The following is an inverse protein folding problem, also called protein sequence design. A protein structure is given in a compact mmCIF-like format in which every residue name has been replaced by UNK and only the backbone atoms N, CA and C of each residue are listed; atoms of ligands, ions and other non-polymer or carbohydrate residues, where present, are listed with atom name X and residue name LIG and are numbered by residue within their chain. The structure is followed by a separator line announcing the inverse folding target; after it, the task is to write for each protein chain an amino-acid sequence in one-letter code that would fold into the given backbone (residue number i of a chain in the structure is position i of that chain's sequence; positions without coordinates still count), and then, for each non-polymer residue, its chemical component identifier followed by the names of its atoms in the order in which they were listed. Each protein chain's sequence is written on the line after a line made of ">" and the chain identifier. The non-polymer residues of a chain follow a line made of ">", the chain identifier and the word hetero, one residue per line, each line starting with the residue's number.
data_IF_428779747949
#
_entry.id   IF_428779747949
#
_cell.length_a   1.000
_cell.length_b   1.000
_cell.length_c   1.000
_cell.angle_alpha   90.00
_cell.angle_beta   90.00
_cell.angle_gamma   90.00
#
_symmetry.space_group_name_H-M   'P 1'
#
loop_
_entity.id
_entity.type
_entity.pdbx_description
1 polymer ?
#
# COMPACT_ATOMS: atom_id res chain seq x y z
N UNK A 1 23.88 37.50 48.22
CA UNK A 1 24.42 39.24 48.43
C UNK A 1 25.81 39.57 48.29
N UNK A 2 25.76 40.85 47.33
CA UNK A 2 27.20 40.97 46.47
C UNK A 2 26.55 41.52 45.09
N UNK A 3 26.24 43.10 45.02
CA UNK A 3 26.23 43.83 43.47
C UNK A 3 27.19 44.57 43.23
N UNK A 4 28.00 45.23 41.93
CA UNK A 4 28.23 46.45 41.51
C UNK A 4 28.27 46.10 40.27
N UNK A 5 27.59 46.58 39.23
CA UNK A 5 27.72 48.22 38.69
C UNK A 5 29.34 48.51 38.59
N UNK A 6 29.80 48.89 37.29
CA UNK A 6 29.00 50.02 36.44
C UNK A 6 30.07 49.88 34.88
N UNK A 7 29.40 50.72 34.05
CA UNK A 7 28.91 51.60 33.48
C UNK A 7 28.34 52.21 32.05
N UNK A 8 27.23 52.63 31.81
CA UNK A 8 26.97 53.02 30.23
C UNK A 8 27.54 54.11 29.41
N UNK A 9 27.66 54.03 28.82
CA UNK A 9 27.92 55.74 27.65
C UNK A 9 27.43 55.60 26.59
N UNK A 10 26.52 56.51 25.79
CA UNK A 10 25.85 56.51 24.85
C UNK A 10 26.65 57.63 24.44
N UNK A 11 27.11 57.75 22.96
CA UNK A 11 27.13 58.53 22.04
C UNK A 11 25.92 59.09 20.99
N UNK A 12 26.11 59.60 20.47
CA UNK A 12 24.83 60.03 18.92
C UNK A 12 26.24 59.47 17.74
N UNK A 13 25.38 58.76 17.01
CA UNK A 13 25.70 59.82 15.34
C UNK A 13 25.06 59.11 14.34
N UNK A 14 24.65 60.12 13.17
CA UNK A 14 23.50 60.14 12.31
C UNK A 14 24.40 60.12 11.30
N UNK A 15 22.82 59.12 10.71
CA UNK A 15 23.02 58.89 8.97
C UNK A 15 24.47 59.36 8.14
N UNK A 16 24.72 57.91 7.43
CA UNK A 16 25.20 57.86 5.97
C UNK A 16 24.54 56.82 5.39
N UNK A 17 24.11 56.91 3.98
CA UNK A 17 23.65 55.72 3.22
C UNK A 17 24.72 54.80 2.64
N UNK A 18 24.98 53.68 2.68
CA UNK A 18 25.89 53.22 2.26
C UNK A 18 25.09 51.66 1.55
N UNK A 19 25.34 51.32 0.14
CA UNK A 19 24.72 50.13 -0.32
C UNK A 19 25.66 49.07 -0.35
N UNK A 20 25.41 48.45 0.64
CA UNK A 20 26.45 46.81 1.06
C UNK A 20 25.31 45.65 0.56
N UNK A 21 25.19 44.96 -0.65
CA UNK A 21 24.37 43.71 -0.75
C UNK A 21 24.92 42.57 0.19
N UNK A 22 24.58 42.34 1.46
CA UNK A 22 24.99 40.78 2.19
C UNK A 22 23.97 39.87 1.63
N UNK A 23 24.75 38.99 1.34
CA UNK A 23 23.71 37.64 0.78
C UNK A 23 23.38 37.03 1.87
N UNK A 24 22.34 37.18 2.48
CA UNK A 24 21.97 36.14 3.70
C UNK A 24 20.63 35.11 2.93
N UNK A 25 20.70 34.14 3.60
CA UNK A 25 19.66 33.10 3.09
C UNK A 25 19.41 32.75 1.59
N UNK A 26 20.34 32.05 1.00
CA UNK A 26 19.94 30.89 0.60
C UNK A 26 19.85 29.27 1.09
N UNK A 27 19.55 29.10 1.94
CA UNK A 27 19.99 27.49 2.45
C UNK A 27 18.36 27.37 3.80
N UNK A 28 17.11 27.59 2.89
CA UNK A 28 15.96 26.58 3.52
C UNK A 28 14.70 27.36 2.20
N UNK A 29 14.98 26.49 1.22
CA UNK A 29 14.17 26.54 0.17
C UNK A 29 13.91 25.00 -0.85
N UNK A 30 14.92 24.08 -0.45
CA UNK A 30 15.64 23.03 -0.97
C UNK A 30 13.99 21.82 -0.49
N UNK A 31 14.02 21.79 0.95
CA UNK A 31 13.12 21.01 1.77
C UNK A 31 11.65 21.23 1.29
N UNK A 32 10.73 22.52 1.15
CA UNK A 32 9.16 22.76 1.02
C UNK A 32 8.43 22.72 -0.21
N UNK A 33 9.82 22.24 -1.38
CA UNK A 33 9.16 21.57 -2.60
C UNK A 33 8.64 20.77 -2.42
N UNK A 34 7.44 20.17 -1.35
CA UNK A 34 6.64 19.02 -1.51
C UNK A 34 5.87 19.32 -2.92
N UNK A 35 6.43 18.52 -3.66
CA UNK A 35 5.83 18.29 -5.18
C UNK A 35 3.94 18.10 -5.02
N UNK A 36 4.05 19.07 -4.78
CA UNK A 36 2.26 19.23 -5.65
C UNK A 36 1.74 17.83 -6.36
N UNK A 37 1.10 17.08 -5.93
CA UNK A 37 0.22 15.93 -6.17
C UNK A 37 -1.21 16.56 -6.77
N UNK A 38 -1.06 16.55 -7.59
CA UNK A 38 -2.70 17.24 -8.02
C UNK A 38 -3.87 17.21 -7.46
N UNK A 39 -3.85 15.69 -6.66
CA UNK A 39 -5.04 15.25 -6.20
C UNK A 39 -4.72 15.44 -4.62
N UNK A 40 -3.60 16.00 -4.12
CA UNK A 40 -3.49 16.68 -2.68
C UNK A 40 -4.93 16.75 -1.72
N UNK A 41 -5.64 15.51 -1.27
CA UNK A 41 -6.31 15.08 -0.62
C UNK A 41 -6.02 14.72 0.88
N UNK A 42 -4.80 14.43 1.04
CA UNK A 42 -4.33 14.52 2.81
C UNK A 42 -4.40 13.06 2.54
N UNK A 43 -4.86 11.79 1.74
CA UNK A 43 -5.26 10.93 2.12
C UNK A 43 -3.77 9.67 1.35
N UNK A 44 -3.71 8.60 1.57
CA UNK A 44 -2.57 7.42 0.76
C UNK A 44 -1.58 7.89 1.58
N UNK A 45 -1.16 8.39 2.13
CA UNK A 45 0.56 9.57 2.71
C UNK A 45 1.52 8.20 2.64
N UNK A 46 0.95 6.51 2.97
CA UNK A 46 1.62 5.52 2.92
C UNK A 46 0.30 4.20 2.20
N UNK A 47 0.90 2.82 1.30
CA UNK A 47 -0.16 2.28 1.00
C UNK A 47 -1.09 1.82 2.02
N UNK A 48 -2.57 1.99 1.43
CA UNK A 48 -3.63 1.67 2.06
C UNK A 48 -3.33 0.24 2.77
N UNK A 49 -4.21 -0.17 4.01
CA UNK A 49 -4.23 -1.40 4.77
C UNK A 49 -5.54 -2.23 5.11
N UNK A 50 -6.28 -2.75 5.11
CA UNK A 50 -7.80 -3.14 4.95
C UNK A 50 -7.87 -4.78 4.19
N UNK A 51 -9.29 -4.85 4.25
CA UNK A 51 -9.55 -6.58 3.52
C UNK A 51 -10.74 -5.87 2.56
N UNK A 52 -10.85 -7.05 1.70
CA UNK A 52 -11.65 -6.77 1.23
C UNK A 52 -12.78 -8.10 0.64
N UNK A 53 -13.97 -8.06 0.24
CA UNK A 53 -14.73 -9.26 0.11
C UNK A 53 -14.18 -10.24 -0.95
N UNK A 54 -13.87 -9.50 -2.26
CA UNK A 54 -13.77 -10.94 -3.26
C UNK A 54 -13.25 -11.77 -3.46
N UNK A 55 -11.93 -11.81 -2.94
CA UNK A 55 -11.45 -13.04 -3.49
C UNK A 55 -11.77 -14.36 -2.26
N UNK A 56 -12.69 -13.88 -1.46
CA UNK A 56 -12.98 -15.35 -0.52
C UNK A 56 -14.78 -15.14 -0.93
N UNK A 57 -15.49 -14.01 -1.11
CA UNK A 57 -16.70 -13.94 -0.71
C UNK A 57 -17.57 -14.47 -2.31
N UNK A 58 -17.04 -13.22 -2.81
CA UNK A 58 -17.22 -13.02 -4.27
C UNK A 58 -18.64 -12.00 -4.57
N UNK A 59 -19.44 -12.97 -4.95
CA UNK A 59 -21.06 -12.35 -4.64
C UNK A 59 -22.26 -13.14 -3.23
N UNK A 60 -21.21 -13.47 -2.99
CA UNK A 60 -21.65 -14.32 -1.38
C UNK A 60 -21.64 -13.82 -0.30
N UNK A 61 -21.74 -12.26 -0.68
CA UNK A 61 -21.56 -11.24 0.73
C UNK A 61 -23.26 -10.61 1.60
N UNK A 62 -23.19 -10.67 2.85
CA UNK A 62 -23.70 -10.09 3.35
C UNK A 62 -23.56 -9.29 4.70
N UNK A 63 -24.34 -8.06 4.76
CA UNK A 63 -24.46 -7.71 6.33
C UNK A 63 -23.70 -8.12 7.87
N UNK A 64 -23.89 -9.42 7.80
CA UNK A 64 -23.92 -10.49 8.91
C UNK A 64 -22.25 -10.53 8.67
N UNK A 65 -21.93 -11.14 7.17
CA UNK A 65 -20.05 -10.97 7.22
C UNK A 65 -19.46 -10.29 7.43
N UNK A 66 -20.10 -8.66 7.00
CA UNK A 66 -19.18 -7.47 7.09
C UNK A 66 -18.99 -7.39 8.29
N UNK A 67 -20.36 -6.83 9.23
CA UNK A 67 -20.10 -6.95 10.61
C UNK A 67 -19.01 -7.46 11.59
N UNK A 68 -18.91 -9.50 11.04
CA UNK A 68 -18.10 -10.51 11.88
C UNK A 68 -16.52 -10.15 11.38
N UNK A 69 -16.74 -9.51 9.99
CA UNK A 69 -15.01 -9.51 9.44
C UNK A 69 -14.50 -8.09 10.06
N UNK A 70 -15.26 -7.29 10.56
CA UNK A 70 -14.79 -5.98 10.81
C UNK A 70 -14.81 -6.18 12.65
N UNK A 71 -15.55 -7.33 13.32
CA UNK A 71 -15.26 -7.73 14.63
C UNK A 71 -13.63 -8.60 14.84
N UNK A 72 -13.69 -9.47 13.55
CA UNK A 72 -12.43 -10.26 13.55
C UNK A 72 -11.58 -8.93 13.75
N UNK A 73 -11.39 -8.17 12.63
CA UNK A 73 -10.07 -7.50 12.49
C UNK A 73 -9.68 -6.45 13.47
N UNK A 74 -10.86 -6.34 14.47
CA UNK A 74 -10.56 -5.95 15.91
C UNK A 74 -9.84 -6.71 16.78
N UNK A 75 -10.31 -7.87 16.80
CA UNK A 75 -10.45 -9.00 17.78
C UNK A 75 -9.19 -9.66 17.54
N UNK A 76 -8.44 -10.10 16.35
CA UNK A 76 -7.37 -10.65 16.08
C UNK A 76 -6.25 -9.33 16.03
N UNK A 77 -6.18 -8.34 16.62
CA UNK A 77 -5.51 -7.07 16.07
C UNK A 77 -4.70 -6.91 15.02
N UNK A 78 -5.42 -7.17 13.84
CA UNK A 78 -5.26 -6.55 12.38
C UNK A 78 -5.74 -5.14 12.39
N UNK A 79 -6.37 -4.36 12.83
CA UNK A 79 -6.72 -3.37 13.23
C UNK A 79 -5.29 -2.55 14.01
N UNK A 80 -5.11 -3.07 14.85
CA UNK A 80 -4.05 -2.47 15.69
C UNK A 80 -2.88 -2.27 14.49
N UNK A 81 -2.27 -3.07 13.52
CA UNK A 81 -1.56 -2.92 13.07
C UNK A 81 -1.49 -2.74 11.49
N UNK A 82 -2.80 -1.71 11.75
CA UNK A 82 -3.23 -1.14 10.21
C UNK A 82 -4.13 -1.46 9.57
N UNK A 83 -4.75 -2.43 9.27
CA UNK A 83 -6.02 -3.04 8.20
C UNK A 83 -6.96 -2.46 9.17
N UNK A 84 -7.46 -1.05 8.61
CA UNK A 84 -8.58 -0.59 8.49
C UNK A 84 -9.63 0.11 8.01
N UNK A 85 -9.40 -0.17 6.79
CA UNK A 85 -10.57 -0.56 5.15
C UNK A 85 -11.46 -1.09 5.39
N UNK A 86 -12.47 -1.90 5.22
CA UNK A 86 -12.87 -3.03 5.19
C UNK A 86 -14.21 -2.75 4.45
N UNK A 87 -13.56 -3.10 3.03
CA UNK A 87 -14.07 -2.94 1.70
C UNK A 87 -15.25 -3.90 1.35
N UNK A 88 -16.81 -3.42 0.91
CA UNK A 88 -17.55 -4.18 -0.35
C UNK A 88 -17.07 -3.99 -1.13
N UNK A 89 -16.42 -4.99 -1.95
CA UNK A 89 -16.67 -5.27 -3.85
C UNK A 89 -17.99 -5.38 -4.09
N UNK A 90 -18.07 -5.66 -5.15
CA UNK A 90 -19.60 -5.97 -6.17
C UNK A 90 -20.57 -6.88 -5.31
N UNK A 91 -21.78 -6.63 -6.37
CA UNK A 91 -22.89 -7.41 -5.71
C UNK A 91 -23.65 -6.76 -4.20
N UNK A 92 -22.96 -5.64 -3.67
CA UNK A 92 -23.99 -5.11 -2.89
C UNK A 92 -24.95 -4.26 -2.71
N UNK A 93 -25.01 -3.81 -4.19
CA UNK A 93 -26.38 -2.96 -4.37
C UNK A 93 -28.02 -3.57 -5.03
N UNK A 94 -29.18 -2.79 -5.26
CA UNK A 94 -29.61 -3.84 -5.92
C UNK A 94 -29.85 -3.63 -7.48
N UNK A 95 -30.46 -4.38 -8.17
CA UNK A 95 -30.03 -4.52 -9.65
C UNK A 95 -30.55 -3.57 -10.24
N UNK A 96 -31.11 -3.00 -9.50
CA UNK A 96 -32.24 -1.32 -10.51
C UNK A 96 -31.73 -0.08 -9.05
N UNK A 97 -31.56 0.76 -10.15
CA UNK A 97 -31.49 2.33 -9.08
C UNK A 97 -32.92 2.55 -8.70
N UNK A 98 -33.09 3.07 -7.92
CA UNK A 98 -34.57 3.78 -7.32
C UNK A 98 -35.03 4.86 -8.68
N UNK A 99 -37.20 4.59 -8.44
CA UNK A 99 -37.20 6.06 -9.75
C UNK A 99 -36.34 7.15 -9.77
N UNK A 100 -35.91 7.61 -8.97
CA UNK A 100 -35.02 8.71 -8.58
C UNK A 100 -33.43 9.14 -9.01
N UNK A 101 -32.78 7.61 -9.40
CA UNK A 101 -31.67 7.31 -9.82
C UNK A 101 -30.66 7.25 -8.75
N UNK A 102 -30.59 7.01 -7.60
CA UNK A 102 -30.23 6.86 -6.18
C UNK A 102 -29.48 5.53 -6.12
N UNK A 103 -28.52 4.88 -6.48
CA UNK A 103 -27.99 3.45 -5.17
C UNK A 103 -28.76 3.25 -4.36
N UNK A 104 -29.30 1.96 -4.17
CA UNK A 104 -29.46 2.07 -3.62
C UNK A 104 -29.63 0.08 -2.57
N UNK A 105 -28.97 -0.14 -1.66
CA UNK A 105 -28.27 -1.42 -1.58
C UNK A 105 -29.13 -2.30 -1.29
N UNK A 106 -28.95 -3.90 -1.36
CA UNK A 106 -29.24 -4.68 -1.70
C UNK A 106 -30.31 -5.29 -0.28
N UNK A 107 -31.50 -4.93 0.00
CA UNK A 107 -32.99 -4.88 1.20
C UNK A 107 -32.56 -6.47 1.78
N UNK A 108 -32.19 -7.34 0.88
CA UNK A 108 -31.88 -8.44 1.34
C UNK A 108 -30.82 -8.67 2.08
N UNK A 109 -29.52 -8.88 1.66
CA UNK A 109 -28.48 -8.95 1.91
C UNK A 109 -27.96 -7.56 2.82
N UNK A 110 -28.14 -6.56 2.91
CA UNK A 110 -28.19 -5.25 3.90
C UNK A 110 -29.57 -4.46 4.33
N UNK A 111 -30.05 -5.13 4.78
CA UNK A 111 -31.34 -5.06 5.44
C UNK A 111 -31.41 -3.69 6.22
N UNK A 112 -30.44 -3.51 6.79
CA UNK A 112 -30.24 -2.20 7.82
C UNK A 112 -29.90 -1.16 6.66
N UNK A 113 -29.30 -1.34 5.69
CA UNK A 113 -28.68 -0.16 4.86
C UNK A 113 -27.25 0.36 4.76
N UNK A 114 -26.66 0.71 3.83
CA UNK A 114 -25.15 1.23 3.83
C UNK A 114 -24.98 1.92 4.75
N UNK A 115 -25.08 2.87 5.12
CA UNK A 115 -25.69 4.18 6.05
C UNK A 115 -25.24 3.52 7.40
N UNK A 116 -26.24 2.65 7.93
CA UNK A 116 -25.92 1.78 9.45
C UNK A 116 -25.08 0.67 9.31
N UNK A 117 -24.66 0.08 7.99
CA UNK A 117 -23.31 -0.21 7.86
C UNK A 117 -21.86 0.46 8.40
N UNK A 118 -22.14 1.41 7.65
CA UNK A 118 -21.03 2.27 7.76
C UNK A 118 -20.70 2.73 9.15
N UNK A 119 -22.09 2.86 9.76
CA UNK A 119 -22.19 3.44 11.42
C UNK A 119 -21.01 2.10 12.74
N UNK A 120 -21.38 1.20 12.00
CA UNK A 120 -21.14 -0.10 12.72
C UNK A 120 -20.12 0.09 12.49
N UNK A 121 -19.30 0.09 11.25
CA UNK A 121 -17.66 -0.23 11.27
C UNK A 121 -16.77 0.87 11.44
N UNK A 122 -17.80 2.71 11.53
CA UNK A 122 -17.04 3.11 12.63
C UNK A 122 -16.83 3.12 13.86
N UNK A 123 -17.75 2.75 14.71
CA UNK A 123 -17.65 2.04 15.78
C UNK A 123 -17.02 1.23 16.28
N UNK A 124 -16.40 0.56 15.49
CA UNK A 124 -15.02 -0.61 15.55
C UNK A 124 -13.69 0.30 15.41
N UNK A 125 -13.79 1.59 15.16
CA UNK A 125 -13.27 1.98 15.19
C UNK A 125 -11.83 1.99 13.37
N UNK A 126 -12.76 1.39 12.48
CA UNK A 126 -12.63 1.12 11.02
C UNK A 126 -12.91 2.03 10.50
N UNK A 127 -12.79 1.72 8.94
CA UNK A 127 -13.62 2.66 7.78
C UNK A 127 -13.98 1.65 6.35
N UNK A 128 -15.01 2.26 5.94
CA UNK A 128 -15.91 1.52 5.18
C UNK A 128 -15.45 2.14 4.15
N UNK A 129 -15.08 0.34 2.83
CA UNK A 129 -15.21 0.79 1.43
C UNK A 129 -16.41 0.87 0.96
N UNK A 130 -16.46 1.30 -0.19
CA UNK A 130 -17.70 0.76 -1.29
C UNK A 130 -16.90 0.55 -2.59
N UNK A 131 -17.79 -0.43 -3.89
CA UNK A 131 -17.51 -0.31 -5.15
C UNK A 131 -18.51 -0.05 -5.79
N UNK A 132 -17.84 0.79 -7.20
CA UNK A 132 -18.55 0.75 -8.47
C UNK A 132 -17.98 0.62 -9.32
N UNK A 133 -18.41 1.01 -10.61
CA UNK A 133 -17.80 0.52 -11.86
C UNK A 133 -18.00 2.31 -12.94
N UNK A 134 -16.78 2.68 -13.53
CA UNK A 134 -16.83 4.26 -14.29
C UNK A 134 -17.67 3.45 -15.61
N UNK A 135 -18.52 2.50 -15.33
CA UNK A 135 -19.59 2.13 -16.67
C UNK A 135 -20.84 1.81 -16.14
N UNK A 136 -21.84 1.77 -17.15
CA UNK A 136 -23.28 1.48 -16.91
C UNK A 136 -23.80 0.75 -15.92
N UNK A 137 -22.93 -0.63 -15.63
CA UNK A 137 -23.27 -1.82 -14.53
C UNK A 137 -21.50 -1.81 -14.29
N UNK A 138 -21.70 -2.68 -12.71
CA UNK A 138 -20.85 -3.45 -12.48
C UNK A 138 -20.09 -4.51 -13.01
N UNK A 139 -19.14 -4.97 -12.75
CA UNK A 139 -18.39 -6.49 -13.46
C UNK A 139 -19.08 -7.39 -14.06
N UNK A 140 -19.87 -8.02 -12.20
CA UNK A 140 -20.54 -9.00 -12.22
C UNK A 140 -22.09 -8.81 -13.04
N UNK A 141 -22.14 -7.55 -13.14
CA UNK A 141 -23.50 -7.16 -14.21
C UNK A 141 -25.02 -7.13 -13.09
N UNK A 142 -24.71 -7.63 -11.99
CA UNK A 142 -25.63 -7.62 -10.83
C UNK A 142 -26.40 -6.44 -10.47
N UNK A 143 -25.73 -4.89 -10.51
CA UNK A 143 -25.79 -3.32 -9.99
C UNK A 143 -25.34 -2.92 -11.01
N UNK A 144 -26.05 -1.76 -10.77
CA UNK A 144 -25.62 -0.29 -11.45
C UNK A 144 -24.19 0.37 -11.67
N UNK A 145 -23.53 0.73 -12.29
CA UNK A 145 -22.33 1.53 -12.16
C UNK A 145 -22.93 2.83 -12.41
N UNK A 146 -21.76 4.15 -11.88
CA UNK A 146 -22.08 5.15 -11.72
C UNK A 146 -21.45 6.12 -13.19
N UNK A 147 -21.40 5.36 -13.88
CA UNK A 147 -21.29 6.43 -15.23
C UNK A 147 -22.60 6.81 -15.78
N UNK A 148 -22.39 8.32 -15.44
CA UNK A 148 -23.54 9.45 -16.37
C UNK A 148 -24.19 9.67 -14.78
N UNK A 149 -23.64 9.46 -13.55
CA UNK A 149 -24.75 9.20 -12.01
C UNK A 149 -23.32 9.91 -10.98
N UNK A 150 -22.06 9.84 -11.49
CA UNK A 150 -20.87 10.22 -10.83
C UNK A 150 -20.65 11.36 -9.48
N UNK A 151 -21.70 12.73 -9.96
CA UNK A 151 -21.62 13.64 -8.36
C UNK A 151 -22.75 12.94 -7.85
N UNK A 152 -24.14 12.19 -8.28
CA UNK A 152 -24.98 11.83 -7.62
C UNK A 152 -24.66 10.65 -6.37
N UNK A 153 -24.08 9.61 -6.82
CA UNK A 153 -23.43 8.36 -6.73
C UNK A 153 -22.38 8.87 -5.13
N UNK A 154 -21.56 9.97 -5.73
CA UNK A 154 -20.27 10.09 -4.72
C UNK A 154 -20.87 11.47 -3.45
N UNK A 155 -22.23 11.80 -4.05
CA UNK A 155 -23.09 12.31 -2.72
C UNK A 155 -23.84 11.31 -2.03
N UNK A 156 -24.18 10.28 -2.75
CA UNK A 156 -24.38 9.27 -1.83
C UNK A 156 -23.98 8.25 -1.02
N UNK A 157 -22.85 7.77 -1.30
CA UNK A 157 -21.68 7.56 -0.54
C UNK A 157 -21.30 8.48 0.73
N UNK A 158 -20.56 9.87 0.20
CA UNK A 158 -20.81 10.71 1.37
C UNK A 158 -21.84 10.76 2.77
N UNK A 159 -22.91 10.65 2.07
CA UNK A 159 -24.16 10.77 2.94
C UNK A 159 -24.41 8.94 3.84
N UNK A 160 -23.82 7.93 2.99
CA UNK A 160 -23.90 6.99 3.73
C UNK A 160 -22.53 7.03 4.60
N UNK A 161 -21.42 8.18 4.93
CA UNK A 161 -20.22 7.54 5.29
C UNK A 161 -19.53 6.87 5.18
N UNK A 162 -19.37 6.60 3.67
CA UNK A 162 -18.45 5.95 2.89
C UNK A 162 -17.01 6.75 2.53
N UNK A 163 -15.66 5.45 3.30
CA UNK A 163 -14.58 6.26 3.57
C UNK A 163 -13.17 5.85 2.21
N UNK A 164 -13.81 4.80 1.37
CA UNK A 164 -13.06 4.67 0.15
C UNK A 164 -13.78 4.00 -0.69
N UNK A 165 -13.44 4.12 -2.51
CA UNK A 165 -14.59 3.64 -3.18
C UNK A 165 -13.41 3.02 -4.13
N UNK A 166 -13.76 1.81 -4.30
CA UNK A 166 -13.06 0.93 -5.35
C UNK A 166 -13.87 1.39 -7.17
N UNK A 167 -13.36 1.94 -8.36
CA UNK A 167 -13.65 2.25 -9.14
C UNK A 167 -13.08 1.42 -9.92
N UNK A 168 -14.01 0.82 -10.15
CA UNK A 168 -13.74 0.20 -11.70
C UNK A 168 -13.94 -0.15 -13.35
N UNK A 169 -14.00 -0.63 -13.96
CA UNK A 169 -14.13 0.04 -15.77
C UNK A 169 -14.54 -1.33 -16.95
N UNK A 170 -15.60 -1.86 -15.97
CA UNK A 170 -16.45 -2.75 -16.75
C UNK A 170 -17.86 -2.37 -16.92
N UNK A 171 -18.08 -2.61 -18.50
CA UNK A 171 -19.31 -1.85 -19.49
C UNK A 171 -19.48 -0.47 -19.59
N UNK A 172 -18.31 0.40 -19.97
CA UNK A 172 -18.45 2.03 -19.86
C UNK A 172 -18.48 1.77 -21.58
N UNK A 173 -18.76 3.13 -21.68
CA UNK A 173 -19.54 3.23 -23.20
C UNK A 173 -18.35 3.85 -24.15
N UNK A 174 -17.37 2.97 -23.82
CA UNK A 174 -16.12 3.04 -25.04
C UNK A 174 -15.70 4.43 -25.32
N UNK A 175 -16.14 5.47 -24.08
CA UNK A 175 -15.13 6.65 -23.88
C UNK A 175 -13.39 6.07 -23.61
N UNK A 176 -12.82 6.71 -24.29
CA UNK A 176 -11.22 6.45 -23.85
C UNK A 176 -11.06 7.09 -22.57
N UNK A 177 -11.36 6.39 -21.60
CA UNK A 177 -10.36 6.53 -20.17
C UNK A 177 -9.08 6.46 -20.76
N UNK A 178 -7.80 6.83 -20.49
CA UNK A 178 -6.09 6.99 -21.18
C UNK A 178 -5.85 6.42 -20.53
N UNK A 179 -5.97 4.86 -20.28
CA UNK A 179 -6.77 3.97 -20.80
C UNK A 179 -6.69 3.14 -19.29
N UNK A 180 -7.74 2.37 -19.51
CA UNK A 180 -8.30 1.06 -18.85
C UNK A 180 -7.18 0.31 -17.68
N UNK A 181 -5.81 0.83 -17.38
CA UNK A 181 -4.61 0.07 -17.43
C UNK A 181 -3.77 -0.43 -18.67
N UNK A 182 -4.27 -0.63 -19.52
CA UNK A 182 -4.12 -0.13 -20.90
C UNK A 182 -3.27 0.57 -21.72
N UNK A 183 -3.23 1.89 -20.68
CA UNK A 183 -2.39 2.86 -20.95
C UNK A 183 -2.03 3.30 -20.11
N UNK A 184 -0.85 2.60 -19.36
CA UNK A 184 -0.05 2.69 -17.70
C UNK A 184 -0.64 3.57 -17.25
N UNK A 185 -1.44 3.27 -16.23
CA UNK A 185 -2.33 4.26 -15.16
C UNK A 185 -1.22 5.13 -14.04
N UNK A 186 -0.01 4.12 -14.07
CA UNK A 186 1.20 4.68 -13.08
C UNK A 186 1.46 6.10 -13.86
N UNK A 187 1.38 6.62 -15.34
CA UNK A 187 1.47 7.75 -15.42
C UNK A 187 0.76 8.68 -15.04
N UNK A 188 -0.33 8.86 -15.24
CA UNK A 188 -1.53 9.92 -15.00
C UNK A 188 -2.69 9.33 -13.31
N UNK A 189 -2.73 8.32 -12.63
CA UNK A 189 -3.72 8.01 -11.99
C UNK A 189 -3.14 9.13 -10.48
N UNK A 190 -1.99 9.13 -10.42
CA UNK A 190 -2.11 10.06 -9.17
C UNK A 190 -2.39 11.88 -9.16
N UNK A 191 -3.28 11.78 -10.82
CA UNK A 191 -4.18 13.26 -10.70
C UNK A 191 -5.49 13.30 -10.49
N UNK A 192 -5.65 12.19 -10.05
CA UNK A 192 -7.38 11.30 -9.58
C UNK A 192 -7.69 10.17 -9.00
N UNK A 193 -6.64 9.70 -8.35
CA UNK A 193 -7.01 8.29 -7.18
C UNK A 193 -5.58 8.46 -6.25
N UNK A 194 -5.79 7.36 -5.55
CA UNK A 194 -4.58 7.66 -3.99
C UNK A 194 -3.89 6.26 -4.58
N UNK A 195 -4.61 5.00 -5.63
CA UNK A 195 -3.78 4.10 -6.36
C UNK A 195 -4.32 3.34 -7.13
N UNK A 196 -3.97 2.98 -8.02
CA UNK A 196 -4.40 2.50 -9.43
C UNK A 196 -3.92 1.02 -9.18
N UNK A 197 -4.99 0.16 -9.96
CA UNK A 197 -4.16 -1.18 -10.74
C UNK A 197 -4.01 -1.09 -11.56
N UNK A 198 -2.38 -1.86 -11.79
CA UNK A 198 -1.29 -1.80 -12.66
C UNK A 198 -1.46 -3.29 -13.27
N UNK A 199 -2.44 -4.16 -13.03
CA UNK A 199 -2.34 -5.61 -13.73
C UNK A 199 -3.80 -5.91 -13.71
N UNK A 200 -3.96 -7.02 -14.51
CA UNK A 200 -5.25 -7.21 -14.47
C UNK A 200 -5.48 -8.44 -12.56
N UNK A 201 -6.67 -8.89 -12.79
CA UNK A 201 -7.07 -9.57 -11.74
C UNK A 201 -5.91 -10.71 -11.21
N UNK A 202 -5.52 -10.67 -9.90
CA UNK A 202 -4.84 -11.51 -9.33
C UNK A 202 -5.92 -12.89 -9.17
N UNK A 203 -5.28 -14.36 -9.22
CA UNK A 203 -5.75 -15.76 -8.28
C UNK A 203 -4.72 -16.23 -7.65
N UNK A 204 -5.32 -17.48 -6.61
CA UNK A 204 -4.47 -18.19 -5.41
C UNK A 204 -3.74 -18.72 -6.13
N UNK A 205 -2.54 -18.50 -6.98
CA UNK A 205 -1.45 -19.48 -7.61
C UNK A 205 0.03 -18.44 -8.10
N UNK A 206 0.75 -19.32 -7.22
CA UNK A 206 2.79 -18.97 -7.72
C UNK A 206 2.44 -18.12 -9.27
N UNK A 207 2.02 -18.84 -9.93
CA UNK A 207 1.93 -18.50 -11.60
C UNK A 207 1.22 -16.64 -11.56
N UNK A 208 -0.09 -16.77 -10.90
CA UNK A 208 -0.19 -15.12 -11.16
C UNK A 208 0.17 -14.01 -9.88
N UNK A 209 0.57 -14.40 -8.84
CA UNK A 209 1.55 -13.80 -7.98
C UNK A 209 2.38 -13.28 -8.57
N UNK A 210 3.20 -13.98 -9.30
CA UNK A 210 4.49 -13.68 -10.06
C UNK A 210 4.76 -12.58 -11.40
N UNK A 211 3.21 -13.35 -12.01
CA UNK A 211 3.41 -12.20 -12.79
C UNK A 211 2.62 -10.77 -12.87
N UNK A 212 1.65 -10.66 -11.90
CA UNK A 212 1.16 -9.16 -11.18
C UNK A 212 2.53 -8.43 -10.50
N UNK A 213 3.51 -9.21 -10.31
CA UNK A 213 4.80 -8.47 -9.21
C UNK A 213 5.42 -7.91 -10.36
N UNK A 214 6.21 -8.98 -11.19
CA UNK A 214 6.80 -8.39 -12.71
C UNK A 214 6.47 -7.37 -12.90
N UNK A 215 4.65 -7.10 -13.95
CA UNK A 215 4.10 -5.97 -14.63
C UNK A 215 4.16 -4.91 -13.60
N UNK A 216 3.55 -5.21 -12.09
CA UNK A 216 3.82 -3.56 -11.67
C UNK A 216 5.56 -3.05 -11.29
N UNK A 217 6.25 -4.04 -11.19
CA UNK A 217 7.55 -3.62 -11.02
C UNK A 217 7.97 -2.48 -11.74
N UNK A 218 7.26 -2.14 -13.48
CA UNK A 218 7.83 -1.74 -14.77
C UNK A 218 7.50 -0.06 -14.06
N UNK A 219 6.51 0.14 -13.58
CA UNK A 219 5.91 1.76 -12.90
C UNK A 219 6.28 1.73 -11.64
N UNK A 220 7.22 1.57 -10.84
CA UNK A 220 8.14 1.57 -9.49
C UNK A 220 8.39 2.93 -9.29
N UNK A 221 8.71 3.92 -10.72
CA UNK A 221 9.27 5.08 -10.34
C UNK A 221 8.23 6.39 -10.62
N UNK A 222 7.04 5.55 -10.33
CA UNK A 222 5.43 6.79 -10.68
C UNK A 222 5.00 6.59 -8.72
N UNK A 223 4.78 5.32 -8.14
CA UNK A 223 4.60 5.31 -6.93
C UNK A 223 5.61 6.30 -6.11
N UNK A 224 4.41 6.70 -5.00
CA UNK A 224 4.77 8.13 -3.98
C UNK A 224 3.75 8.12 -3.26
N UNK A 225 3.99 8.93 -1.88
CA UNK A 225 3.16 9.43 -0.94
C UNK A 225 2.43 10.07 -1.79
N UNK A 226 0.70 9.78 -1.06
CA UNK A 226 -0.48 10.01 -1.87
C UNK A 226 -0.60 9.33 -3.28
N UNK A 227 -0.19 8.48 -4.22
CA UNK A 227 -0.26 7.99 -5.03
C UNK A 227 0.24 6.19 -5.26
N UNK A 228 -0.19 5.12 -5.02
CA UNK A 228 1.22 3.83 -5.40
C UNK A 228 0.03 3.04 -6.62
N UNK A 229 1.32 2.16 -6.70
CA UNK A 229 0.70 1.27 -7.89
C UNK A 229 0.16 -0.32 -7.12
N UNK A 230 -0.76 -0.27 -7.96
CA UNK A 230 -1.90 -1.51 -6.95
C UNK A 230 -1.68 -2.73 -8.19
N UNK A 231 -1.10 -4.28 -7.20
CA UNK A 231 -0.70 -5.61 -8.05
C UNK A 231 -1.68 -6.30 -7.82
N UNK A 232 -3.11 -5.32 -7.18
CA UNK A 232 -3.96 -6.22 -6.77
C UNK A 232 -3.89 -6.71 -5.27
N UNK A 233 -5.35 -7.18 -4.56
CA UNK A 233 -5.40 -8.07 -3.22
C UNK A 233 -4.60 -8.65 -2.68
N UNK A 234 -4.50 -9.01 -1.67
CA UNK A 234 -3.80 -10.21 -0.73
C UNK A 234 -4.03 -11.89 -0.94
N UNK A 235 -3.81 -12.56 -1.71
CA UNK A 235 -4.24 -13.78 -1.37
C UNK A 235 -3.89 -15.36 -0.58
N UNK A 236 -3.48 -14.82 0.68
CA UNK A 236 -2.59 -15.00 2.08
C UNK A 236 -4.08 -15.69 2.32
N UNK A 237 -3.66 -16.82 2.39
CA UNK A 237 -4.93 -17.79 3.40
C UNK A 237 -6.16 -18.47 2.68
N UNK A 238 -6.61 -18.12 1.46
CA UNK A 238 -7.38 -18.57 0.26
C UNK A 238 -7.06 -20.32 -0.19
N UNK A 239 -6.19 -20.71 0.73
CA UNK A 239 -5.40 -22.25 0.25
C UNK A 239 -4.70 -23.03 -1.21
N UNK A 240 -4.76 -21.81 -2.39
CA UNK A 240 -4.28 -22.00 -3.66
C UNK A 240 -2.98 -22.07 -3.72
N UNK A 241 -1.89 -21.55 -2.75
CA UNK A 241 -0.51 -21.43 -2.49
C UNK A 241 -0.10 -22.23 -1.22
N UNK A 242 1.17 -22.61 -1.15
CA UNK A 242 2.09 -22.87 0.10
C UNK A 242 2.54 -21.33 1.03
N UNK A 243 2.53 -21.93 2.61
CA UNK A 243 3.19 -21.02 3.45
C UNK A 243 4.33 -20.28 2.91
N UNK A 244 5.31 -20.98 1.93
CA UNK A 244 6.64 -20.10 1.42
C UNK A 244 6.15 -19.20 0.54
N UNK A 245 5.06 -19.56 -0.57
CA UNK A 245 4.82 -18.30 -1.29
C UNK A 245 4.05 -17.64 -0.85
N UNK A 246 3.04 -18.10 0.19
CA UNK A 246 2.52 -16.71 0.59
C UNK A 246 3.53 -15.86 1.20
N UNK A 247 4.24 -16.47 1.72
CA UNK A 247 5.45 -15.29 2.43
C UNK A 247 6.27 -14.58 1.45
N UNK A 248 6.45 -15.00 0.16
CA UNK A 248 7.12 -14.36 -0.94
C UNK A 248 5.97 -13.42 -1.30
N UNK A 249 4.30 -13.78 -1.53
CA UNK A 249 3.45 -12.78 -1.71
C UNK A 249 3.02 -11.52 -1.17
N UNK A 250 3.18 -11.71 -0.01
CA UNK A 250 3.55 -10.69 1.19
C UNK A 250 4.55 -9.72 1.52
N UNK A 251 5.77 -10.45 1.13
CA UNK A 251 7.14 -9.59 1.17
C UNK A 251 7.43 -8.78 -0.44
N UNK A 252 6.76 -9.18 -1.64
CA UNK A 252 7.12 -8.58 -2.33
C UNK A 252 6.10 -7.14 -2.37
N UNK A 253 4.64 -7.58 -2.19
CA UNK A 253 3.72 -7.10 -1.64
C UNK A 253 4.10 -5.33 -1.12
N UNK A 254 4.43 -5.37 0.07
CA UNK A 254 5.23 -4.98 1.29
C UNK A 254 6.38 -4.31 0.73
N UNK A 255 7.53 -4.76 0.03
CA UNK A 255 8.90 -3.83 -0.48
C UNK A 255 8.19 -2.88 -1.55
N UNK A 256 7.05 -3.49 -2.23
CA UNK A 256 6.97 -3.12 -3.40
C UNK A 256 5.76 -1.75 -3.28
N UNK A 257 5.39 -1.60 -1.94
CA UNK A 257 4.30 -0.23 -1.61
C UNK A 257 2.78 -0.61 -1.91
N UNK A 258 3.11 -1.20 -2.27
CA UNK A 258 0.83 -2.25 -2.55
C UNK A 258 0.38 -1.67 -1.43
N UNK A 259 -1.09 -1.35 -1.80
CA UNK A 259 -2.47 -1.43 -1.09
C UNK A 259 -1.51 -3.16 -0.27
N UNK A 260 -2.04 -3.24 1.11
CA UNK A 260 -2.33 -4.49 1.77
C UNK A 260 -3.67 -4.66 2.27
N UNK A 261 -4.51 -5.12 0.81
CA UNK A 261 -5.87 -5.47 1.32
C UNK A 261 -5.84 -7.19 1.23
N UNK A 262 -6.21 -7.26 2.46
CA UNK A 262 -6.14 -8.60 2.89
C UNK A 262 -7.68 -9.20 2.10
N UNK A 263 -7.64 -10.23 1.40
CA UNK A 263 -8.73 -10.97 0.65
C UNK A 263 -8.91 -12.44 1.26
N UNK A 264 -8.48 -12.97 1.76
CA UNK A 264 -8.88 -14.15 2.87
C UNK A 264 -10.16 -13.84 4.09
N UNK A 265 -11.09 -14.67 4.10
CA UNK A 265 -12.08 -14.50 5.81
C UNK A 265 -11.12 -14.60 6.72
N UNK A 266 -10.73 -13.61 7.14
CA UNK A 266 -10.18 -13.01 8.70
C UNK A 266 -11.13 -13.22 9.74
N UNK A 267 -12.17 -13.70 9.88
CA UNK A 267 -13.28 -14.43 10.93
C UNK A 267 -12.54 -16.28 11.30
N UNK A 268 -11.68 -16.59 9.83
CA UNK A 268 -11.45 -18.24 10.06
C UNK A 268 -9.82 -18.58 9.87
N UNK A 269 -8.62 -17.65 10.13
CA UNK A 269 -7.28 -17.93 9.44
C UNK A 269 -6.60 -18.59 10.32
N UNK A 270 -6.10 -19.68 9.52
CA UNK A 270 -5.39 -20.35 9.71
C UNK A 270 -3.98 -19.73 10.62
N UNK A 271 -3.08 -20.49 11.91
CA UNK A 271 -2.26 -19.89 12.12
C UNK A 271 -1.54 -18.92 11.77
N UNK A 272 -0.44 -20.20 10.37
CA UNK A 272 0.58 -19.60 9.37
C UNK A 272 -0.38 -18.12 8.80
N UNK A 273 -1.43 -18.23 8.19
CA UNK A 273 -2.20 -16.64 7.54
C UNK A 273 -1.97 -15.87 8.43
N UNK A 274 -2.33 -15.95 9.94
CA UNK A 274 -2.15 -14.84 11.11
C UNK A 274 -0.83 -14.56 11.19
N UNK A 275 -0.07 -15.57 11.76
CA UNK A 275 1.93 -15.61 11.31
C UNK A 275 2.27 -14.30 9.81
N UNK A 276 1.89 -14.60 8.87
CA UNK A 276 2.39 -13.58 7.84
C UNK A 276 1.69 -12.43 7.80
N UNK A 277 0.32 -12.20 8.17
CA UNK A 277 -0.51 -11.06 8.27
C UNK A 277 0.00 -10.13 8.98
N UNK A 278 0.30 -10.21 10.50
CA UNK A 278 0.77 -10.22 11.48
C UNK A 278 2.20 -10.04 11.66
N UNK A 279 2.82 -9.90 10.61
CA UNK A 279 4.53 -9.53 10.66
C UNK A 279 4.39 -7.86 10.81
N UNK A 280 4.73 -7.42 11.80
CA UNK A 280 4.74 -5.91 11.79
C UNK A 280 6.02 -5.36 11.48
N UNK A 281 7.14 -6.00 11.15
CA UNK A 281 8.71 -5.98 10.54
C UNK A 281 8.02 -5.81 9.11
N UNK A 282 7.77 -6.39 8.31
CA UNK A 282 6.83 -6.55 7.00
C UNK A 282 6.03 -5.25 7.00
N UNK A 283 5.30 -5.24 7.26
CA UNK A 283 4.46 -3.97 7.41
C UNK A 283 4.99 -2.75 7.65
N UNK A 284 5.89 -2.53 8.64
CA UNK A 284 6.68 -1.19 8.61
C UNK A 284 7.68 -0.97 7.65
N UNK A 285 8.19 -2.37 6.32
CA UNK A 285 8.55 -2.27 5.13
C UNK A 285 7.17 -1.31 4.37
N UNK A 286 6.41 -1.68 4.40
CA UNK A 286 5.26 -1.32 3.42
C UNK A 286 5.13 0.55 3.59
N UNK A 287 4.50 0.31 5.07
CA UNK A 287 4.24 1.95 5.81
C UNK A 287 5.90 2.81 5.80
N UNK A 288 6.66 2.44 5.34
CA UNK A 288 7.93 2.95 5.34
C UNK A 288 7.98 4.92 4.86
N UNK A 289 8.07 5.87 5.74
CA UNK A 289 7.54 6.91 5.41
C UNK A 289 8.99 7.64 3.91
N UNK A 290 9.20 7.59 4.05
CA UNK A 290 10.27 7.96 2.28
C UNK A 290 9.46 7.40 0.94
N UNK A 291 8.39 6.23 1.30
CA UNK A 291 7.44 6.06 0.39
C UNK A 291 7.73 5.23 -0.91
N UNK A 292 9.23 4.85 -0.99
CA UNK A 292 10.07 4.56 -2.09
C UNK A 292 9.54 2.88 -2.47
N UNK A 293 9.13 2.74 -3.61
CA UNK A 293 8.34 1.54 -3.80
C UNK A 293 10.15 0.75 -4.80
N UNK A 294 10.08 -0.57 -4.23
CA UNK A 294 11.57 -1.38 -4.77
C UNK A 294 11.65 -2.44 -5.81
N UNK A 295 12.75 -2.36 -6.19
CA UNK A 295 12.44 -2.83 -7.69
C UNK A 295 13.79 -4.30 -7.56
N UNK A 296 13.81 -4.72 -8.65
CA UNK A 296 14.47 -5.63 -9.05
C UNK A 296 15.73 -5.23 -9.16
N UNK A 297 16.87 -5.34 -8.61
CA UNK A 297 18.28 -5.18 -8.72
C UNK A 297 19.25 -6.31 -9.77
N UNK A 298 18.76 -6.72 -9.41
CA UNK A 298 19.62 -8.52 -9.91
C UNK A 298 18.43 -9.48 -10.58
N UNK A 299 18.93 -10.33 -11.36
CA UNK A 299 17.96 -11.41 -12.35
C UNK A 299 19.21 -13.16 -12.83
N UNK A 300 19.63 -14.24 -12.07
CA UNK A 300 20.36 -14.67 -12.92
C UNK A 300 19.15 -16.17 -12.72
N UNK A 301 19.22 -16.28 -13.98
CA UNK A 301 17.77 -17.69 -14.32
C UNK A 301 16.21 -16.71 -13.19
N UNK A 302 16.39 -18.43 -12.53
CA UNK A 302 15.16 -17.62 -11.09
C UNK A 302 15.44 -16.77 -9.78
N UNK A 303 16.75 -16.82 -10.04
CA UNK A 303 17.33 -16.29 -8.66
C UNK A 303 17.48 -14.63 -8.77
N UNK A 304 16.29 -14.04 -8.18
CA UNK A 304 16.59 -12.49 -7.91
C UNK A 304 16.77 -11.89 -6.77
N UNK A 305 17.28 -10.62 -6.81
CA UNK A 305 17.89 -9.53 -5.61
C UNK A 305 16.28 -8.32 -6.16
N UNK A 306 15.77 -8.08 -5.11
CA UNK A 306 15.04 -6.91 -4.89
C UNK A 306 15.40 -6.21 -3.59
N UNK A 307 15.63 -4.85 -4.18
CA UNK A 307 16.41 -3.70 -3.24
C UNK A 307 15.78 -2.64 -3.27
N UNK A 308 15.72 -1.62 -2.59
CA UNK A 308 15.23 -0.47 -1.84
C UNK A 308 15.57 0.72 -0.86
N UNK A 309 15.68 1.67 -1.01
CA UNK A 309 15.86 2.65 0.66
C UNK A 309 14.47 2.57 0.97
N UNK A 310 15.06 3.06 2.72
CA UNK A 310 14.37 2.88 3.90
C UNK A 310 14.32 4.46 4.43
N UNK A 311 13.60 4.68 5.24
CA UNK A 311 14.05 6.00 5.75
C UNK A 311 15.17 5.88 6.43
N UNK A 312 15.78 6.52 7.71
CA UNK A 312 17.13 6.43 8.10
C UNK A 312 17.70 5.59 7.73
N UNK A 313 18.53 5.94 6.61
CA UNK A 313 19.32 5.56 5.48
C UNK A 313 19.30 3.88 5.40
N UNK A 314 18.27 3.50 6.21
CA UNK A 314 18.33 1.95 5.88
C UNK A 314 18.11 1.20 4.33
N UNK A 315 18.20 0.16 4.14
CA UNK A 315 18.31 -0.63 2.80
C UNK A 315 17.33 -2.06 2.77
N UNK A 316 16.10 -2.59 2.37
CA UNK A 316 15.53 -3.38 2.49
C UNK A 316 15.88 -4.64 1.63
N UNK A 317 16.38 -5.69 1.91
CA UNK A 317 16.77 -6.85 0.33
C UNK A 317 15.69 -7.79 0.57
N UNK A 318 15.70 -8.27 -0.12
CA UNK A 318 14.53 -9.45 -0.17
C UNK A 318 15.92 -10.37 -1.72
N UNK A 319 15.50 -11.69 -1.31
CA UNK A 319 16.67 -12.01 -1.80
C UNK A 319 15.27 -13.94 -2.30
N UNK A 320 15.30 -13.77 -3.37
CA UNK A 320 13.87 -14.62 -4.01
C UNK A 320 14.19 -15.86 -4.94
N UNK A 321 13.89 -17.37 -4.62
CA UNK A 321 14.09 -18.20 -5.64
C UNK A 321 12.95 -18.67 -6.32
N UNK A 322 12.43 -18.14 -7.69
CA UNK A 322 11.29 -18.64 -8.22
C UNK A 322 11.41 -20.26 -8.98
N UNK A 323 12.62 -21.09 -8.68
CA UNK A 323 12.56 -21.96 -9.61
C UNK A 323 11.56 -23.30 -8.72
N UNK A 324 11.11 -23.83 -9.28
CA UNK A 324 9.96 -25.03 -8.68
C UNK A 324 10.81 -26.30 -7.71
N UNK A 325 12.19 -26.21 -7.79
CA UNK A 325 12.70 -26.74 -7.05
C UNK A 325 14.23 -26.61 -6.61
N UNK A 326 14.63 -27.38 -5.79
CA UNK A 326 16.16 -27.49 -5.49
C UNK A 326 16.19 -26.17 -3.85
N UNK A 327 17.49 -25.80 -3.92
CA UNK A 327 17.81 -24.72 -2.68
C UNK A 327 19.34 -24.09 -3.02
N UNK A 328 19.03 -22.55 -3.57
CA UNK A 328 20.17 -22.13 -4.08
C UNK A 328 21.06 -20.66 -2.92
N UNK A 329 22.21 -20.75 -3.22
CA UNK A 329 22.76 -19.37 -2.65
C UNK A 329 22.52 -17.96 -3.48
N UNK A 330 21.31 -17.27 -2.88
CA UNK A 330 21.69 -15.76 -4.05
C UNK A 330 22.39 -14.67 -2.93
N UNK A 331 22.94 -13.99 -4.01
CA UNK A 331 23.77 -12.75 -2.88
C UNK A 331 23.47 -11.75 -3.75
N UNK A 332 23.30 -10.59 -2.85
CA UNK A 332 23.03 -9.27 -2.62
C UNK A 332 24.48 -8.53 -2.82
N UNK A 333 25.13 -7.60 -3.34
CA UNK A 333 26.67 -6.97 -3.36
C UNK A 333 26.21 -5.69 -2.90
N UNK A 334 26.43 -4.88 -1.99
CA UNK A 334 26.47 -3.53 -1.69
C UNK A 334 26.43 -2.19 -2.66
N UNK A 335 27.09 -2.51 -3.57
CA UNK A 335 27.12 -2.22 -5.88
C UNK A 335 25.93 -2.03 -5.88
N UNK A 336 25.35 -3.52 -5.73
CA UNK A 336 24.29 -3.44 -6.72
C UNK A 336 22.48 -2.81 -6.08
N UNK A 337 22.81 -3.48 -4.99
CA UNK A 337 21.55 -2.39 -3.72
C UNK A 337 22.06 -0.85 -3.11
N UNK A 338 22.66 -0.08 -3.83
CA UNK A 338 22.96 1.18 -3.62
C UNK A 338 23.28 1.66 -2.15
N UNK A 339 24.53 0.73 -1.65
CA UNK A 339 25.62 0.75 -0.53
C UNK A 339 26.70 1.22 -0.61
N UNK A 340 27.21 2.15 -0.06
CA UNK A 340 28.80 2.24 -0.39
C UNK A 340 29.79 0.89 0.00
N UNK A 341 30.53 0.44 -0.66
CA UNK A 341 31.02 -1.01 -0.45
C UNK A 341 31.65 -1.33 0.94
N UNK A 342 32.44 0.06 1.52
CA UNK A 342 33.32 -0.28 2.48
C UNK A 342 31.77 0.06 3.84
N UNK A 343 30.60 0.27 3.27
CA UNK A 343 29.56 0.69 4.74
C UNK A 343 29.70 -1.03 5.71
N UNK A 344 29.64 -0.63 6.70
CA UNK A 344 29.38 -1.94 7.79
C UNK A 344 27.87 -1.60 7.78
N UNK A 345 27.21 -3.14 7.89
CA UNK A 345 26.00 -2.98 8.29
C UNK A 345 25.33 -4.09 9.30
N UNK A 346 24.23 -3.96 10.30
CA UNK A 346 24.03 -4.86 10.91
C UNK A 346 22.29 -5.40 9.95
N UNK A 347 22.30 -6.57 10.06
CA UNK A 347 21.25 -7.35 8.87
C UNK A 347 20.46 -7.70 9.92
N UNK A 348 19.57 -7.74 9.86
CA UNK A 348 17.82 -8.02 10.59
C UNK A 348 16.83 -9.10 9.65
N UNK A 349 16.89 -10.21 9.67
CA UNK A 349 15.95 -10.79 9.11
C UNK A 349 14.35 -10.77 9.68
N UNK A 350 13.86 -10.42 8.51
CA UNK A 350 12.13 -9.97 9.21
C UNK A 350 11.33 -10.85 9.83
N UNK A 351 11.47 -12.07 9.10
CA UNK A 351 10.78 -13.36 9.39
C UNK A 351 11.17 -14.26 9.94
N UNK A 352 12.45 -14.28 10.39
CA UNK A 352 12.55 -14.70 11.46
C UNK A 352 13.04 -14.25 13.13
N UNK A 353 12.60 -12.95 13.02
CA UNK A 353 12.45 -11.62 13.98
C UNK A 353 14.12 -11.75 14.67
N UNK A 354 14.91 -11.73 13.52
CA UNK A 354 16.19 -12.16 14.29
C UNK A 354 17.31 -10.94 13.55
N UNK A 355 18.26 -10.52 14.37
CA UNK A 355 18.98 -9.54 14.15
C UNK A 355 20.53 -10.69 13.58
N UNK A 356 21.03 -10.82 12.51
CA UNK A 356 22.51 -11.63 12.24
C UNK A 356 23.21 -10.98 13.62
N UNK A 357 24.56 -12.42 13.83
CA UNK A 357 25.64 -11.88 15.14
C UNK A 357 26.53 -11.24 14.73
N UNK A 358 26.86 -11.43 12.93
CA UNK A 358 27.46 -10.82 12.27
C UNK A 358 27.62 -9.94 11.58
N UNK A 359 28.09 -8.42 11.45
CA UNK A 359 28.06 -7.31 11.22
C UNK A 359 28.71 -7.67 9.60
N UNK A 360 27.75 -6.98 8.39
CA UNK A 360 28.13 -7.53 7.09
C UNK A 360 28.29 -5.99 6.36
N UNK A 361 29.52 -6.62 5.65
CA UNK A 361 30.40 -5.76 4.44
C UNK A 361 30.31 -5.78 3.20
N UNK A 362 30.43 -5.21 2.31
CA UNK A 362 30.33 -5.39 0.91
C UNK A 362 29.07 -6.37 0.24
N UNK A 363 28.69 -7.34 0.70
CA UNK A 363 27.55 -8.64 0.60
C UNK A 363 26.79 -9.11 1.22
N UNK A 364 25.64 -9.70 1.30
CA UNK A 364 24.52 -10.45 1.84
C UNK A 364 24.35 -11.82 0.98
N UNK A 365 24.72 -13.07 1.93
CA UNK A 365 24.25 -14.26 1.43
C UNK A 365 23.67 -15.24 1.92
N UNK A 366 22.21 -15.60 0.88
CA UNK A 366 21.48 -16.69 1.64
C UNK A 366 21.17 -17.81 0.43
N UNK A 367 21.12 -18.80 1.56
CA UNK A 367 20.83 -20.27 0.94
C UNK A 367 19.08 -20.11 0.69
N UNK A 368 18.28 -19.96 -0.38
CA UNK A 368 16.74 -19.88 -0.49
C UNK A 368 16.50 -21.11 -0.95
N UNK A 369 15.38 -21.67 -0.45
CA UNK A 369 14.43 -22.93 -1.30
C UNK A 369 13.85 -22.35 -2.04
N UNK A 370 13.22 -23.11 -3.39
CA UNK A 370 12.19 -23.17 -4.03
C UNK A 370 10.94 -22.31 -3.49
N UNK A 371 10.64 -21.62 -4.69
CA UNK A 371 9.30 -20.95 -4.37
C UNK A 371 9.42 -19.94 -2.83
N UNK A 372 10.37 -19.71 -2.21
CA UNK A 372 10.63 -19.18 -0.63
C UNK A 372 11.44 -17.68 -0.92
N UNK A 373 11.89 -17.34 -0.23
CA UNK A 373 12.67 -15.52 0.00
C UNK A 373 13.48 -16.03 1.45
N UNK A 374 14.29 -14.88 1.55
CA UNK A 374 14.59 -14.31 2.54
C UNK A 374 14.69 -12.73 2.90
N UNK A 375 13.59 -12.12 3.42
CA UNK A 375 13.86 -10.44 3.40
C UNK A 375 14.62 -10.39 4.81
N UNK A 376 15.31 -9.12 4.36
CA UNK A 376 15.80 -8.37 5.17
C UNK A 376 16.16 -6.64 5.45
N UNK A 377 16.44 -6.29 6.28
CA UNK A 377 16.36 -4.78 6.87
C UNK A 377 18.01 -4.70 7.12
N UNK A 378 18.62 -3.99 6.19
CA UNK A 378 19.85 -3.87 6.18
C UNK A 378 20.07 -1.95 6.99
N UNK A 379 20.50 -2.10 8.18
CA UNK A 379 21.13 -0.61 8.82
C UNK A 379 22.28 -0.30 8.63
N UNK A 380 23.22 0.61 8.15
CA UNK A 380 24.42 1.24 8.27
C UNK A 380 24.29 1.11 9.57
N UNK A 381 25.90 1.01 10.02
CA UNK A 381 26.59 1.30 11.44
C UNK A 381 27.79 2.38 10.83
N UNK A 382 27.73 3.53 11.81
CA UNK A 382 28.09 4.58 12.22
C UNK A 382 28.88 4.83 13.36
#
# INVERSE_FOLDING_TARGET
>A
MGRCTMMQLMVFAILFVGATKRAESRLDSSFDKRRRSLLANGLGLTPQMGWNSWNHFQCDLNETIIKETADALVSTGLAKLGYKYVNLDDCWGNYNRTPEGNLLGNEITFPSGIKALADYVHSKGLKLGIYSSAGFRTCSNRMPGSLGYEEKDAKTFASWGVDYLKYDNCYTDGSNVTKRGWAEPALWGNMFGNSWRTTTDINDTWISIMWNIDENEKYAKYAKPGGWNDPDMLEIGNGGMTKDEYIVHFSLWAISKAPLIIGCDVRNMSKETYEILTNAEVIAINQDSIGVQVRKVKKEGDLEVWAGPLCEERRVVLLLNRADKGSSPITAHWKDIGIPSGTVVEARDVWKHKTLKEKLTGKITATVAAHSCKLFVLKPIH
#
